data_IF_934043215921
#
_entry.id   IF_934043215921
#
_cell.length_a   1.000
_cell.length_b   1.000
_cell.length_c   1.000
_cell.angle_alpha   90.00
_cell.angle_beta   90.00
_cell.angle_gamma   90.00
#
_symmetry.space_group_name_H-M   'P 1'
#
loop_
_entity.id
_entity.type
_entity.pdbx_description
1 polymer ?
#
# COMPACT_ATOMS: atom_id res chain seq x y z
N UNK A 1 9.94 38.76 18.61
CA UNK A 1 8.48 38.57 17.98
C UNK A 1 7.78 37.61 18.39
N UNK A 2 7.71 37.33 19.78
CA UNK A 2 6.98 36.12 20.33
C UNK A 2 5.68 37.21 20.93
N UNK A 3 6.04 37.82 21.30
CA UNK A 3 5.01 38.97 21.71
C UNK A 3 3.96 39.23 21.00
N UNK A 4 4.12 39.50 19.73
CA UNK A 4 3.08 40.13 18.96
C UNK A 4 2.21 38.96 18.22
N UNK A 5 2.55 37.80 18.58
CA UNK A 5 2.32 36.01 18.15
C UNK A 5 1.00 35.73 19.58
N UNK A 6 1.37 36.31 20.68
CA UNK A 6 0.32 35.90 21.53
C UNK A 6 -0.35 36.90 21.63
N UNK A 7 -0.97 37.86 21.28
CA UNK A 7 -1.58 39.60 21.55
C UNK A 7 -2.45 38.85 20.43
N UNK A 8 -2.68 38.04 20.09
CA UNK A 8 -3.77 38.00 18.43
C UNK A 8 -4.70 36.51 19.14
N UNK A 9 -3.83 35.45 19.88
CA UNK A 9 -4.75 34.91 20.37
C UNK A 9 -5.39 35.16 21.80
N UNK A 10 -4.76 36.21 22.47
CA UNK A 10 -5.36 36.29 23.64
C UNK A 10 -6.61 37.23 23.05
N UNK A 11 -6.40 37.87 21.93
CA UNK A 11 -7.78 38.78 21.28
C UNK A 11 -8.50 37.98 20.97
N UNK A 12 -8.66 36.90 20.36
CA UNK A 12 -9.50 35.86 20.44
C UNK A 12 -10.68 35.21 21.72
N UNK A 13 -9.18 34.83 22.97
CA UNK A 13 -9.63 34.39 23.82
C UNK A 13 -10.84 35.24 24.48
N UNK A 14 -10.30 37.04 24.83
CA UNK A 14 -11.34 37.96 25.34
C UNK A 14 -12.23 38.03 24.34
N UNK A 15 -12.40 37.93 23.06
CA UNK A 15 -14.03 38.09 22.51
C UNK A 15 -14.84 36.91 22.51
N UNK A 16 -14.33 35.69 22.62
CA UNK A 16 -15.37 34.65 23.54
C UNK A 16 -15.70 34.60 24.81
N UNK A 17 -15.17 35.01 25.24
CA UNK A 17 -14.88 35.08 27.19
C UNK A 17 -14.58 33.08 27.18
N UNK A 18 -13.64 32.63 26.57
CA UNK A 18 -13.59 31.34 27.02
C UNK A 18 -11.93 30.94 28.27
N UNK A 19 -12.97 30.97 29.58
CA UNK A 19 -12.23 31.40 30.37
C UNK A 19 -11.82 29.90 31.25
N UNK A 20 -12.13 28.73 30.96
CA UNK A 20 -11.90 27.40 31.12
C UNK A 20 -10.15 26.38 31.02
N UNK A 21 -9.96 25.73 30.75
CA UNK A 21 -8.75 25.09 30.68
C UNK A 21 -8.72 25.32 29.15
N UNK A 22 -7.67 25.97 28.49
CA UNK A 22 -7.72 26.54 26.99
C UNK A 22 -7.81 25.47 25.93
N UNK A 23 -9.05 25.25 25.27
CA UNK A 23 -9.11 24.23 24.24
C UNK A 23 -7.76 24.36 22.96
N UNK A 24 -7.33 25.73 23.14
CA UNK A 24 -6.33 26.48 22.46
C UNK A 24 -5.37 26.55 22.78
N UNK A 25 -4.68 25.82 23.92
CA UNK A 25 -3.41 26.28 24.34
C UNK A 25 -2.48 25.04 23.92
N UNK A 26 -2.40 23.98 23.39
CA UNK A 26 -2.18 23.38 21.56
C UNK A 26 -1.68 24.50 20.86
N UNK A 27 -1.96 25.59 20.72
CA UNK A 27 -1.76 26.60 19.36
C UNK A 27 -0.97 27.33 19.88
N UNK A 28 0.59 27.65 19.45
CA UNK A 28 1.09 29.01 20.08
C UNK A 28 0.60 29.92 19.10
N UNK A 29 0.01 29.79 17.82
CA UNK A 29 -0.15 31.00 17.53
C UNK A 29 -1.85 30.75 16.01
N UNK A 30 -2.32 31.93 16.32
CA UNK A 30 -3.31 31.93 15.19
C UNK A 30 -3.16 31.34 13.60
N UNK A 31 -1.78 30.99 13.43
CA UNK A 31 -1.13 30.88 11.89
C UNK A 31 -1.23 28.89 12.71
N UNK A 32 -1.48 28.32 13.37
CA UNK A 32 -1.55 27.17 13.74
C UNK A 32 -2.87 26.18 13.91
N UNK A 33 -3.95 26.96 14.30
CA UNK A 33 -5.43 27.40 14.06
C UNK A 33 -5.58 26.91 12.68
N UNK A 34 -5.23 28.25 11.68
CA UNK A 34 -5.36 28.20 9.83
C UNK A 34 -4.95 26.67 9.50
N UNK A 35 -3.73 25.93 10.53
CA UNK A 35 -2.89 25.15 9.19
C UNK A 35 -3.89 23.95 9.10
N UNK A 36 -5.36 23.86 9.84
CA UNK A 36 -5.79 22.53 9.98
C UNK A 36 -7.00 23.31 9.75
N UNK A 37 -7.63 21.97 8.57
CA UNK A 37 -8.85 22.23 7.53
C UNK A 37 -10.21 22.46 8.35
N UNK A 38 -10.97 23.48 8.37
CA UNK A 38 -12.13 24.08 8.75
C UNK A 38 -13.09 22.96 9.48
N UNK A 39 -13.20 22.05 8.97
CA UNK A 39 -14.32 20.87 9.52
C UNK A 39 -13.17 19.54 10.91
N UNK A 40 -12.49 19.65 10.37
CA UNK A 40 -11.20 19.03 11.37
C UNK A 40 -11.37 20.10 12.64
N UNK A 41 -11.04 21.21 12.63
CA UNK A 41 -11.18 22.09 13.60
C UNK A 41 -12.24 21.80 14.20
N UNK A 42 -13.64 22.49 13.74
CA UNK A 42 -14.78 22.58 14.22
C UNK A 42 -14.87 21.23 14.94
N UNK A 43 -14.66 19.85 14.23
CA UNK A 43 -15.02 18.45 15.04
C UNK A 43 -14.33 18.51 16.11
N UNK A 44 -12.92 18.59 16.31
CA UNK A 44 -12.10 18.36 17.31
C UNK A 44 -12.61 19.41 18.82
N UNK A 45 -12.93 20.51 18.72
CA UNK A 45 -13.43 21.62 19.41
C UNK A 45 -14.66 21.86 19.59
N UNK A 46 -15.72 20.84 18.89
CA UNK A 46 -17.37 21.27 19.11
C UNK A 46 -17.56 20.43 20.60
N UNK A 47 -17.08 19.60 21.28
CA UNK A 47 -17.45 19.66 22.53
C UNK A 47 -17.43 20.30 23.39
N UNK A 48 -15.75 21.16 23.27
CA UNK A 48 -15.38 22.29 24.31
C UNK A 48 -16.00 23.52 24.03
N UNK A 49 -16.10 23.90 22.48
CA UNK A 49 -16.42 25.12 22.24
C UNK A 49 -17.57 25.56 21.68
N UNK A 50 -18.31 24.49 21.32
CA UNK A 50 -19.63 24.69 20.36
C UNK A 50 -19.71 25.17 19.89
N UNK A 51 -21.02 26.06 19.49
CA UNK A 51 -21.14 26.65 17.90
C UNK A 51 -20.03 28.20 17.79
N UNK A 52 -18.96 28.60 19.01
CA UNK A 52 -18.62 29.51 19.46
C UNK A 52 -16.84 29.00 18.15
N UNK A 53 -16.76 27.78 18.23
CA UNK A 53 -16.07 26.98 17.14
C UNK A 53 -14.97 27.56 15.45
N UNK A 54 -16.53 27.72 15.37
CA UNK A 54 -17.31 28.35 13.85
C UNK A 54 -16.27 29.79 13.62
N UNK A 55 -16.89 30.28 14.73
CA UNK A 55 -16.53 31.93 14.84
C UNK A 55 -15.23 32.33 15.21
N UNK A 56 -14.10 31.27 15.67
CA UNK A 56 -12.93 31.25 16.52
C UNK A 56 -12.17 31.19 14.88
N UNK A 57 -12.46 29.98 14.25
CA UNK A 57 -11.65 29.80 13.04
C UNK A 57 -11.58 31.06 11.96
N UNK A 58 -13.38 31.76 11.98
CA UNK A 58 -13.16 32.44 10.86
C UNK A 58 -12.50 33.75 11.40
N UNK A 59 -12.34 34.09 12.56
CA UNK A 59 -11.77 35.18 13.07
C UNK A 59 -9.80 35.34 12.99
N UNK A 60 -10.35 33.58 13.44
CA UNK A 60 -8.50 33.24 13.08
C UNK A 60 -7.45 33.82 11.54
N UNK A 61 -8.85 33.23 10.40
CA UNK A 61 -8.26 32.83 8.94
C UNK A 61 -8.28 34.27 9.07
N UNK A 62 -9.65 35.73 9.48
CA UNK A 62 -9.05 37.50 9.35
C UNK A 62 -7.89 38.06 9.50
N UNK A 63 -7.73 37.49 10.85
CA UNK A 63 -6.37 37.23 11.75
C UNK A 63 -4.88 37.22 10.81
N UNK A 64 -4.81 35.62 10.46
CA UNK A 64 -3.98 35.49 9.05
C UNK A 64 -3.41 36.45 8.44
N UNK A 65 -5.02 36.49 7.72
CA UNK A 65 -4.76 37.43 5.86
C UNK A 65 -4.21 38.85 6.62
N UNK A 66 -4.60 39.33 7.83
CA UNK A 66 -4.30 40.30 8.18
C UNK A 66 -2.65 40.72 8.45
N UNK A 67 -1.98 39.71 8.84
CA UNK A 67 -0.75 38.85 9.39
C UNK A 67 0.14 38.96 7.83
N UNK A 68 -0.45 38.02 6.72
CA UNK A 68 0.17 38.24 5.43
C UNK A 68 0.06 39.52 5.20
N UNK A 69 -0.71 40.22 4.79
CA UNK A 69 -0.80 41.68 4.03
C UNK A 69 0.09 42.57 4.93
N UNK A 70 0.28 42.57 6.34
CA UNK A 70 0.92 43.28 6.71
C UNK A 70 2.39 43.02 6.33
N UNK A 71 2.57 41.88 6.20
CA UNK A 71 4.28 41.31 6.00
C UNK A 71 4.58 41.70 4.85
N UNK A 72 3.85 41.25 3.77
CA UNK A 72 3.56 41.92 2.57
C UNK A 72 4.23 43.08 2.36
N UNK A 73 3.33 43.75 2.94
CA UNK A 73 3.63 45.95 2.85
C UNK A 73 5.17 45.96 3.88
N UNK A 74 5.42 45.45 4.91
CA UNK A 74 6.99 45.61 5.18
C UNK A 74 7.99 44.93 4.43
N UNK A 75 7.51 43.90 3.91
CA UNK A 75 8.98 43.66 2.90
C UNK A 75 9.23 44.53 2.09
N UNK A 76 8.22 44.52 1.35
CA UNK A 76 8.14 45.99 0.30
C UNK A 76 8.39 47.11 0.66
N UNK A 77 8.21 47.75 1.83
CA UNK A 77 8.27 49.18 2.03
C UNK A 77 10.38 48.95 2.27
N UNK A 78 10.70 48.03 3.09
CA UNK A 78 12.05 47.52 3.75
C UNK A 78 12.95 47.73 2.93
N UNK A 79 12.07 47.21 1.40
CA UNK A 79 13.21 46.76 -0.30
C UNK A 79 13.27 48.04 -0.54
N UNK A 80 12.22 48.87 -0.72
CA UNK A 80 12.18 50.49 -1.66
C UNK A 80 13.02 51.29 -0.64
N UNK A 81 13.11 51.06 0.31
CA UNK A 81 13.66 52.41 1.26
C UNK A 81 15.48 52.19 0.84
N UNK A 82 15.61 50.70 1.11
CA UNK A 82 17.11 50.61 0.74
C UNK A 82 17.73 50.91 -0.69
N UNK A 83 17.25 50.93 -1.24
CA UNK A 83 16.95 50.82 -2.84
C UNK A 83 17.16 51.88 -3.04
N UNK A 84 16.30 53.16 -2.94
CA UNK A 84 16.02 54.16 -3.46
C UNK A 84 17.17 55.41 -3.02
N UNK A 85 17.91 54.81 -1.59
CA UNK A 85 18.87 55.64 -0.93
C UNK A 85 20.50 55.64 -1.68
N UNK A 86 20.34 54.37 -2.36
CA UNK A 86 21.85 54.24 -2.87
C UNK A 86 22.07 54.27 -4.69
N UNK A 87 21.21 55.20 -5.33
CA UNK A 87 21.85 55.26 -6.73
C UNK A 87 21.14 56.94 -7.05
N UNK A 88 21.58 57.65 -7.12
CA UNK A 88 20.76 59.19 -8.01
C UNK A 88 21.16 58.78 -9.81
N UNK A 89 20.69 57.55 -9.97
CA UNK A 89 20.32 57.70 -11.50
C UNK A 89 18.91 57.23 -12.25
N UNK A 90 18.66 58.18 -13.29
CA UNK A 90 17.50 57.91 -13.49
C UNK A 90 16.86 56.98 -14.08
N UNK A 91 17.16 55.90 -14.34
CA UNK A 91 16.64 54.27 -14.84
C UNK A 91 15.83 53.76 -13.77
N UNK A 92 15.19 53.88 -14.05
CA UNK A 92 13.90 52.88 -13.07
C UNK A 92 13.90 51.45 -13.09
N UNK A 93 14.73 50.93 -13.69
CA UNK A 93 15.04 49.66 -13.59
C UNK A 93 16.02 48.36 -12.71
N UNK A 94 15.39 49.18 -11.35
CA UNK A 94 16.30 48.62 -9.91
C UNK A 94 15.44 46.77 -10.34
N UNK A 95 16.16 45.96 -10.72
CA UNK A 95 16.02 44.71 -10.18
C UNK A 95 16.34 44.29 -8.85
N UNK A 96 15.25 44.68 -8.17
CA UNK A 96 15.41 44.28 -6.42
C UNK A 96 16.35 43.48 -6.31
N UNK A 97 17.11 43.55 -6.26
CA UNK A 97 18.15 42.47 -5.48
C UNK A 97 18.05 41.15 -4.27
N UNK A 98 16.48 41.90 -3.60
CA UNK A 98 15.55 40.91 -2.87
C UNK A 98 14.44 41.21 -2.83
N UNK A 99 13.68 41.53 -4.26
CA UNK A 99 12.44 41.76 -4.37
C UNK A 99 11.63 40.10 -4.23
N UNK A 100 10.46 39.90 -4.51
CA UNK A 100 9.43 38.64 -4.61
C UNK A 100 9.88 38.12 -5.79
N UNK A 101 10.89 37.71 -6.11
CA UNK A 101 11.22 37.11 -7.32
C UNK A 101 11.10 35.70 -6.47
N UNK A 102 11.04 34.42 -7.23
CA UNK A 102 10.58 33.32 -7.56
C UNK A 102 11.61 32.61 -6.43
N UNK A 103 13.15 32.23 -6.92
CA UNK A 103 14.43 32.05 -6.23
C UNK A 103 14.18 32.62 -4.75
N UNK A 104 13.81 34.00 -4.11
CA UNK A 104 14.08 34.87 -3.13
C UNK A 104 12.82 34.27 -1.98
N UNK A 105 11.78 33.75 -2.76
CA UNK A 105 10.94 33.45 -1.97
C UNK A 105 10.66 31.94 -1.77
N UNK A 106 11.00 31.31 -2.56
CA UNK A 106 10.73 29.50 -3.02
C UNK A 106 12.47 28.76 -2.36
N UNK A 107 13.18 29.33 -2.70
CA UNK A 107 14.90 29.22 -2.48
C UNK A 107 15.07 28.14 -3.06
N UNK A 108 14.64 28.04 -4.26
CA UNK A 108 14.59 26.41 -5.07
C UNK A 108 16.25 25.65 -5.55
N UNK A 109 16.67 24.70 -4.96
CA UNK A 109 17.68 24.34 -5.20
C UNK A 109 17.56 23.51 -6.50
N UNK A 110 18.78 24.00 -7.88
CA UNK A 110 18.48 23.70 -9.10
C UNK A 110 18.63 21.77 -9.24
N UNK A 111 19.55 21.74 -8.42
CA UNK A 111 20.34 20.80 -8.13
C UNK A 111 18.89 19.29 -7.67
N UNK A 112 18.05 19.66 -7.22
CA UNK A 112 16.71 18.92 -7.09
C UNK A 112 16.09 18.54 -7.56
N UNK A 113 16.41 19.42 -9.14
CA UNK A 113 15.05 18.79 -10.22
C UNK A 113 15.53 18.16 -10.55
N UNK A 114 14.45 16.86 -11.34
CA UNK A 114 14.67 15.84 -12.17
C UNK A 114 14.41 15.95 -13.29
N UNK A 115 14.58 15.13 -14.03
CA UNK A 115 14.43 15.54 -15.94
C UNK A 115 13.11 14.65 -16.11
N UNK A 116 12.39 15.53 -17.13
CA UNK A 116 10.77 15.30 -17.25
C UNK A 116 10.33 13.38 -17.42
N UNK A 117 9.54 13.19 -16.86
CA UNK A 117 9.41 11.41 -17.18
C UNK A 117 9.91 10.66 -15.96
N UNK A 118 10.72 11.56 -15.04
CA UNK A 118 12.02 10.94 -13.89
C UNK A 118 10.62 10.37 -12.98
N UNK A 119 10.65 9.22 -12.27
CA UNK A 119 10.33 8.80 -11.40
C UNK A 119 10.01 9.60 -10.36
N UNK A 120 10.90 10.42 -9.59
CA UNK A 120 11.11 11.52 -8.69
C UNK A 120 9.97 13.17 -8.94
N UNK A 121 9.44 12.77 -10.48
CA UNK A 121 9.18 13.94 -10.72
C UNK A 121 7.08 14.13 -9.83
N UNK A 122 7.08 15.29 -9.46
CA UNK A 122 5.81 15.89 -8.87
C UNK A 122 5.12 15.35 -10.00
N UNK A 123 4.95 15.21 -11.24
CA UNK A 123 3.85 14.65 -11.86
C UNK A 123 4.07 13.72 -12.21
N UNK A 124 4.72 12.70 -11.91
CA UNK A 124 4.96 11.07 -12.28
C UNK A 124 4.01 10.41 -11.87
N UNK A 125 3.33 9.38 -12.20
CA UNK A 125 2.65 8.05 -11.79
C UNK A 125 3.16 7.56 -10.66
N UNK A 126 4.04 8.04 -9.87
CA UNK A 126 4.70 7.36 -8.69
C UNK A 126 3.69 8.48 -7.98
N UNK A 127 4.35 9.45 -8.42
CA UNK A 127 4.17 10.58 -7.16
C UNK A 127 2.52 10.46 -7.17
N UNK A 128 1.88 10.26 -8.06
CA UNK A 128 0.25 9.82 -8.47
C UNK A 128 -0.08 8.74 -6.90
N UNK A 129 0.63 7.44 -7.53
CA UNK A 129 0.63 6.00 -6.27
C UNK A 129 0.65 6.82 -4.86
N UNK A 130 1.91 7.21 -4.19
CA UNK A 130 1.50 7.89 -3.40
C UNK A 130 0.88 9.19 -2.49
N UNK A 131 0.33 9.84 -3.60
CA UNK A 131 -0.83 10.67 -3.23
C UNK A 131 -1.95 10.02 -2.89
N UNK A 132 -2.37 8.97 -4.05
CA UNK A 132 -3.56 7.64 -3.61
C UNK A 132 -3.47 7.15 -2.36
N UNK A 133 -1.79 6.45 -2.29
CA UNK A 133 -1.99 5.77 -0.98
C UNK A 133 -2.13 6.61 0.54
N UNK A 134 -1.84 7.75 0.77
CA UNK A 134 -1.98 8.39 1.64
C UNK A 134 -3.33 9.05 1.68
N UNK A 135 -4.19 9.10 0.57
CA UNK A 135 -5.27 9.77 0.81
C UNK A 135 -6.35 8.34 1.47
N UNK A 136 -6.16 7.40 0.96
CA UNK A 136 -6.44 6.42 1.18
C UNK A 136 -6.14 5.76 2.98
N UNK A 137 -5.46 6.32 3.51
CA UNK A 137 -4.75 6.14 5.09
C UNK A 137 -5.49 7.21 5.48
N UNK A 138 -5.91 8.18 4.72
CA UNK A 138 -6.65 9.72 5.35
C UNK A 138 -8.05 8.98 5.29
N UNK A 139 -8.26 8.59 4.57
CA UNK A 139 -9.61 8.05 4.63
C UNK A 139 -10.02 6.90 5.75
N UNK A 140 -9.25 5.85 6.04
CA UNK A 140 -9.04 5.11 7.30
C UNK A 140 -8.91 5.54 8.38
N UNK A 141 -8.45 6.55 8.69
CA UNK A 141 -8.24 7.80 9.67
C UNK A 141 -9.14 8.51 9.97
N UNK A 142 -10.14 9.00 9.14
CA UNK A 142 -11.38 9.31 9.43
C UNK A 142 -13.06 8.72 9.67
N UNK A 143 -12.48 7.11 9.79
CA UNK A 143 -14.17 6.25 9.46
C UNK A 143 -13.87 5.85 10.88
N UNK A 144 -12.36 5.72 11.54
CA UNK A 144 -12.55 4.82 13.04
C UNK A 144 -12.12 3.46 12.76
N UNK A 145 -11.97 2.43 14.11
CA UNK A 145 -11.36 1.49 13.90
C UNK A 145 -12.38 0.30 13.99
N UNK A 146 -13.99 0.62 14.25
CA UNK A 146 -14.63 -0.43 14.86
C UNK A 146 -15.65 -1.25 13.17
N UNK A 147 -15.23 -0.79 12.21
CA UNK A 147 -15.65 -2.29 11.01
C UNK A 147 -14.69 -1.63 9.90
N UNK A 148 -13.31 -1.05 9.51
CA UNK A 148 -12.94 -1.21 8.36
C UNK A 148 -11.63 -2.08 8.76
N UNK A 149 -11.46 -2.86 7.49
CA UNK A 149 -10.32 -4.18 7.25
C UNK A 149 -9.63 -2.95 6.64
N UNK A 150 -8.07 -2.61 7.04
CA UNK A 150 -6.63 -1.61 6.87
C UNK A 150 -6.82 -2.05 5.73
N UNK A 151 -6.16 -1.02 4.75
CA UNK A 151 -5.17 -1.16 3.74
C UNK A 151 -4.00 -2.62 4.14
N UNK A 152 -3.45 -2.20 5.17
CA UNK A 152 -2.25 -2.76 5.56
C UNK A 152 -2.63 -3.88 5.44
N UNK A 153 -3.80 -4.39 6.12
CA UNK A 153 -4.13 -5.80 6.14
C UNK A 153 -5.08 -6.70 5.45
N UNK A 154 -5.18 -6.23 4.22
CA UNK A 154 -5.61 -6.60 2.83
C UNK A 154 -4.53 -6.62 1.74
N UNK A 155 -3.54 -6.01 2.04
CA UNK A 155 -2.37 -6.00 1.04
C UNK A 155 -0.78 -5.40 1.50
N UNK A 156 -0.45 -6.10 2.53
CA UNK A 156 0.67 -6.09 3.52
C UNK A 156 2.36 -6.02 2.47
N UNK A 157 2.41 -6.28 1.32
CA UNK A 157 2.87 -5.85 0.28
C UNK A 157 3.29 -4.46 -0.06
N UNK A 158 2.21 -3.76 0.04
CA UNK A 158 2.15 -2.06 -0.62
C UNK A 158 3.01 -1.15 0.27
N UNK A 159 3.19 -0.96 1.63
CA UNK A 159 3.88 -0.95 2.25
C UNK A 159 5.20 -0.72 1.89
N UNK A 160 5.54 -1.87 1.90
CA UNK A 160 6.85 -2.74 1.67
C UNK A 160 7.60 -2.46 0.41
N UNK A 161 6.68 -2.38 -0.83
CA UNK A 161 6.99 -2.28 -2.22
C UNK A 161 8.26 -0.78 -3.18
N UNK A 162 8.83 -1.47 -2.73
CA UNK A 162 10.37 -0.59 -3.56
C UNK A 162 9.45 0.21 -4.67
N UNK A 163 9.57 1.27 -5.17
CA UNK A 163 9.37 2.24 -6.09
C UNK A 163 10.47 2.52 -7.02
N UNK A 164 11.32 1.78 -7.62
CA UNK A 164 12.42 1.75 -9.01
C UNK A 164 12.11 1.86 -9.93
N UNK A 165 12.63 2.10 -10.81
CA UNK A 165 12.96 2.34 -12.32
C UNK A 165 12.13 1.28 -13.15
N UNK A 166 12.62 -0.19 -12.28
CA UNK A 166 12.20 -1.41 -13.20
C UNK A 166 10.33 -1.81 -12.56
N UNK A 167 10.36 -1.27 -11.17
CA UNK A 167 8.96 -1.65 -10.99
C UNK A 167 7.91 -0.56 -12.16
N UNK A 168 8.39 0.33 -12.25
CA UNK A 168 7.13 1.65 -12.76
C UNK A 168 7.09 0.92 -14.60
N UNK A 169 8.75 0.42 -15.05
CA UNK A 169 8.69 0.50 -16.66
C UNK A 169 8.67 -1.39 -17.19
N UNK A 170 9.04 -1.89 -15.96
CA UNK A 170 8.48 -3.13 -16.08
C UNK A 170 6.94 -3.83 -16.70
N UNK A 171 6.99 -4.14 -17.69
CA UNK A 171 6.06 -5.03 -18.00
C UNK A 171 5.52 -6.44 -17.87
N UNK A 172 4.71 -6.67 -16.27
CA UNK A 172 4.45 -7.75 -15.97
C UNK A 172 3.02 -8.25 -16.13
N UNK A 173 2.70 -9.37 -16.56
CA UNK A 173 1.58 -10.11 -16.57
C UNK A 173 1.03 -10.14 -15.12
N UNK A 174 -0.31 -9.35 -15.33
CA UNK A 174 -1.39 -9.06 -14.26
C UNK A 174 -1.55 -10.68 -13.05
N UNK A 175 -1.53 -11.66 -13.98
CA UNK A 175 -1.77 -12.89 -13.06
C UNK A 175 -0.82 -13.37 -12.68
N UNK A 176 0.62 -12.99 -12.82
CA UNK A 176 1.88 -13.31 -11.71
C UNK A 176 1.77 -12.73 -10.98
N UNK A 177 0.81 -11.49 -10.91
CA UNK A 177 1.06 -10.56 -9.49
C UNK A 177 -0.20 -11.10 -8.95
N UNK A 178 -1.56 -11.44 -9.39
CA UNK A 178 -2.72 -12.07 -8.68
C UNK A 178 -1.78 -13.29 -7.41
N UNK A 179 -1.19 -14.04 -8.21
CA UNK A 179 -0.59 -15.53 -7.30
C UNK A 179 0.36 -14.85 -6.51
N UNK A 180 1.43 -14.34 -6.88
CA UNK A 180 2.44 -13.70 -5.72
C UNK A 180 1.61 -13.03 -4.39
N UNK A 181 0.49 -12.23 -4.59
CA UNK A 181 0.04 -11.59 -3.68
C UNK A 181 -1.23 -12.77 -2.45
N UNK A 182 -1.53 -13.88 -3.20
CA UNK A 182 -2.33 -14.87 -3.09
C UNK A 182 -1.42 -15.55 -2.04
N UNK A 183 -0.14 -15.85 -2.65
CA UNK A 183 1.17 -16.32 -1.99
C UNK A 183 1.67 -16.24 -0.83
N UNK A 184 2.09 -14.74 -0.92
CA UNK A 184 2.33 -14.09 0.41
C UNK A 184 0.98 -14.05 1.44
N UNK A 185 -0.43 -13.25 1.42
CA UNK A 185 -1.09 -13.79 2.22
C UNK A 185 -1.22 -15.21 2.66
N UNK A 186 -0.92 -16.27 1.98
CA UNK A 186 -1.61 -17.59 2.53
C UNK A 186 0.30 -17.42 3.13
N UNK A 187 0.90 -17.47 3.11
CA UNK A 187 2.56 -17.94 3.58
C UNK A 187 2.17 -17.89 4.98
N UNK A 188 2.39 -16.68 5.77
CA UNK A 188 2.29 -16.01 6.99
C UNK A 188 1.79 -17.25 7.45
N UNK A 189 0.09 -17.89 7.32
CA UNK A 189 -0.31 -18.88 7.59
C UNK A 189 0.11 -20.03 7.99
N UNK A 190 0.92 -20.41 6.75
CA UNK A 190 1.50 -21.97 6.58
C UNK A 190 2.94 -21.75 7.69
N UNK A 191 3.91 -21.05 7.85
CA UNK A 191 4.83 -20.69 8.76
C UNK A 191 4.34 -20.83 10.10
N UNK A 192 3.29 -20.26 10.37
CA UNK A 192 2.73 -20.54 12.28
C UNK A 192 2.18 -22.02 11.90
N UNK A 193 1.67 -22.41 10.73
CA UNK A 193 1.49 -23.93 11.03
C UNK A 193 2.41 -25.16 11.28
N UNK A 194 3.12 -25.25 10.10
CA UNK A 194 4.34 -26.06 9.69
C UNK A 194 5.82 -24.89 9.14
N UNK A 195 6.68 -24.57 9.59
CA UNK A 195 7.60 -23.42 9.33
C UNK A 195 8.97 -24.28 8.45
N UNK A 196 8.97 -25.60 8.17
CA UNK A 196 9.46 -26.16 7.02
C UNK A 196 9.16 -26.80 5.47
N UNK A 197 7.87 -26.35 5.98
CA UNK A 197 6.74 -26.75 4.68
C UNK A 197 6.75 -25.45 3.97
N UNK A 198 7.22 -26.05 2.32
CA UNK A 198 6.81 -24.97 1.70
C UNK A 198 4.85 -24.37 0.93
N UNK A 199 4.83 -23.61 0.56
CA UNK A 199 3.10 -23.35 -0.33
C UNK A 199 2.71 -24.55 -0.95
N UNK A 200 3.65 -24.70 -1.98
CA UNK A 200 3.26 -26.17 -3.33
C UNK A 200 3.48 -26.85 -2.55
N UNK A 201 3.70 -27.15 -1.05
CA UNK A 201 4.08 -28.47 -0.48
C UNK A 201 2.37 -29.05 -0.01
N UNK A 202 2.30 -27.38 1.18
CA UNK A 202 0.88 -27.78 1.68
C UNK A 202 -0.32 -27.84 0.77
N UNK A 203 -0.02 -27.05 -0.10
CA UNK A 203 -1.61 -27.32 -1.45
C UNK A 203 -1.44 -28.42 -1.98
N UNK A 204 -0.90 -29.52 -2.35
CA UNK A 204 -0.18 -30.79 -2.98
C UNK A 204 -1.27 -31.65 -1.64
N UNK A 205 -0.99 -31.31 -0.14
CA UNK A 205 -1.80 -32.30 0.85
C UNK A 205 -2.55 -31.98 1.25
N UNK A 206 -3.55 -30.76 1.04
CA UNK A 206 -4.55 -30.41 1.38
C UNK A 206 -5.78 -30.85 0.40
N UNK A 207 -6.82 -31.39 1.58
CA UNK A 207 -7.56 -31.93 0.82
C UNK A 207 -9.17 -30.97 0.46
N UNK A 208 -9.03 -30.13 1.62
CA UNK A 208 -10.50 -29.44 1.64
C UNK A 208 -9.65 -28.06 1.36
N UNK A 209 -10.35 -26.62 0.63
CA UNK A 209 -11.62 -27.18 -0.16
C UNK A 209 -11.62 -28.07 -1.47
N UNK A 210 -12.87 -28.25 -2.29
CA UNK A 210 -12.72 -29.25 -3.19
C UNK A 210 -12.56 -29.12 -4.33
N UNK A 211 -11.77 -27.95 -4.69
CA UNK A 211 -10.43 -27.91 -5.72
C UNK A 211 -8.70 -28.33 -5.87
N UNK A 212 -8.37 -28.61 -4.30
CA UNK A 212 -7.09 -29.55 -3.94
C UNK A 212 -7.63 -30.51 -3.97
N UNK A 213 -6.77 -31.60 -3.55
CA UNK A 213 -4.94 -31.03 -3.52
C UNK A 213 -4.20 -30.83 -5.02
N UNK A 214 -3.53 -29.52 -5.29
CA UNK A 214 -2.86 -29.10 -6.45
C UNK A 214 -1.32 -29.32 -6.06
N UNK A 215 -1.04 -30.10 -7.21
CA UNK A 215 0.62 -30.68 -7.25
C UNK A 215 1.21 -29.78 -8.00
N UNK A 216 1.64 -28.43 -7.79
CA UNK A 216 2.05 -27.49 -8.91
C UNK A 216 3.39 -28.54 -9.65
N UNK A 217 4.45 -29.06 -9.07
CA UNK A 217 5.70 -29.42 -9.95
C UNK A 217 5.00 -30.54 -10.80
N UNK A 218 3.92 -31.40 -10.31
CA UNK A 218 3.31 -32.64 -11.02
C UNK A 218 2.33 -31.92 -12.47
N UNK A 219 2.03 -30.97 -11.97
CA UNK A 219 0.83 -30.11 -13.24
C UNK A 219 2.10 -29.56 -14.19
N UNK A 220 3.32 -28.99 -13.85
CA UNK A 220 4.54 -28.42 -14.58
C UNK A 220 4.75 -29.82 -15.35
N UNK A 221 5.13 -30.91 -14.89
CA UNK A 221 5.54 -31.94 -15.65
C UNK A 221 4.59 -32.41 -16.93
N UNK A 222 3.59 -32.21 -16.56
CA UNK A 222 2.31 -32.29 -17.45
C UNK A 222 2.14 -31.67 -18.48
N UNK A 223 2.40 -30.19 -18.70
CA UNK A 223 2.78 -29.41 -19.43
C UNK A 223 3.66 -29.61 -19.82
N UNK A 224 4.85 -30.09 -19.79
CA UNK A 224 6.02 -30.28 -20.30
C UNK A 224 5.82 -31.33 -21.52
N UNK A 225 5.14 -32.14 -20.90
CA UNK A 225 5.28 -33.17 -21.64
C UNK A 225 4.30 -33.25 -22.92
N UNK A 226 2.86 -32.77 -22.86
CA UNK A 226 2.19 -32.13 -23.60
C UNK A 226 2.79 -31.46 -24.37
N UNK A 227 3.28 -30.59 -23.99
CA UNK A 227 4.76 -29.88 -25.10
C UNK A 227 5.22 -30.27 -26.36
N UNK A 228 5.85 -31.61 -25.81
CA UNK A 228 6.21 -32.42 -26.53
C UNK A 228 5.27 -33.61 -27.56
N UNK A 229 3.92 -33.53 -27.34
CA UNK A 229 2.76 -34.29 -27.57
C UNK A 229 3.30 -35.95 -27.12
N UNK A 230 4.09 -36.30 -25.82
CA UNK A 230 3.96 -37.38 -25.17
C UNK A 230 3.74 -37.60 -24.13
N UNK A 231 3.16 -38.41 -23.83
CA UNK A 231 2.10 -38.83 -21.99
C UNK A 231 3.64 -39.48 -21.07
N UNK A 232 3.21 -39.47 -20.06
CA UNK A 232 3.76 -40.08 -19.08
C UNK A 232 3.93 -41.72 -19.13
N UNK A 233 3.57 -42.54 -19.89
CA UNK A 233 2.84 -43.53 -20.40
C UNK A 233 4.00 -44.33 -21.86
N UNK A 234 3.87 -42.70 -22.43
CA UNK A 234 4.83 -42.95 -23.42
C UNK A 234 6.47 -42.83 -23.34
N UNK A 235 6.89 -42.20 -22.59
CA UNK A 235 8.20 -41.93 -21.87
C UNK A 235 8.83 -43.47 -21.06
N UNK A 236 7.88 -43.95 -20.43
CA UNK A 236 7.80 -45.28 -19.45
C UNK A 236 8.30 -46.33 -20.81
N UNK A 237 7.42 -46.51 -21.72
CA UNK A 237 7.18 -47.47 -22.17
C UNK A 237 8.78 -46.99 -23.43
N UNK A 238 9.83 -45.94 -23.54
CA UNK A 238 10.90 -46.17 -24.29
C UNK A 238 11.77 -46.10 -23.08
N UNK A 239 11.61 -46.33 -22.16
CA UNK A 239 12.41 -46.39 -21.32
C UNK A 239 12.72 -47.50 -20.33
N UNK A 240 11.43 -48.38 -20.60
CA UNK A 240 11.71 -50.22 -19.95
C UNK A 240 11.50 -51.42 -20.88
N UNK A 241 12.86 -51.72 -20.88
CA UNK A 241 12.45 -53.11 -22.09
C UNK A 241 11.13 -54.51 -21.24
N UNK A 242 11.38 -54.58 -20.59
CA UNK A 242 9.81 -54.81 -20.32
C UNK A 242 8.80 -54.47 -20.09
N UNK A 243 8.40 -53.00 -20.57
CA UNK A 243 6.78 -52.89 -21.05
C UNK A 243 6.04 -53.45 -22.12
N UNK A 244 5.33 -53.63 -22.33
CA UNK A 244 4.11 -53.56 -21.05
C UNK A 244 4.07 -54.27 -20.06
N UNK A 245 3.45 -53.81 -19.11
CA UNK A 245 3.90 -54.90 -17.41
C UNK A 245 2.21 -55.40 -17.07
N UNK A 246 1.64 -55.22 -18.02
CA UNK A 246 0.08 -55.61 -17.48
C UNK A 246 -0.26 -56.68 -18.42
N UNK A 247 0.72 -57.11 -18.72
CA UNK A 247 0.82 -58.61 -19.89
C UNK A 247 1.18 -59.53 -19.11
N UNK A 248 1.83 -59.62 -18.08
CA UNK A 248 2.51 -60.89 -16.72
C UNK A 248 0.73 -61.03 -16.01
N UNK A 249 1.42 -62.51 -15.65
CA UNK A 249 0.29 -63.09 -14.66
C UNK A 249 -0.07 -62.48 -13.35
N UNK A 250 0.61 -61.49 -13.07
CA UNK A 250 0.14 -60.42 -12.11
C UNK A 250 -0.61 -59.53 -11.94
N UNK A 251 -1.71 -59.22 -12.49
CA UNK A 251 -2.39 -57.54 -13.15
C UNK A 251 -2.73 -56.95 -12.01
N UNK A 252 -2.72 -57.36 -10.65
CA UNK A 252 -3.23 -56.76 -9.84
C UNK A 252 -2.40 -55.79 -8.61
N UNK A 253 -1.14 -56.71 -8.77
CA UNK A 253 0.21 -55.99 -7.98
C UNK A 253 0.87 -56.00 -8.48
N UNK A 254 1.94 -54.60 -8.19
CA UNK A 254 3.01 -54.58 -8.55
C UNK A 254 3.48 -53.68 -9.26
N UNK A 255 4.40 -54.00 -10.77
CA UNK A 255 4.36 -52.91 -11.79
C UNK A 255 2.74 -52.66 -12.70
N UNK A 256 2.14 -53.32 -13.09
CA UNK A 256 1.08 -54.00 -13.37
C UNK A 256 0.35 -52.42 -12.70
N UNK A 257 0.27 -51.68 -11.56
CA UNK A 257 -0.63 -50.82 -10.77
C UNK A 257 -0.25 -49.40 -11.10
N UNK A 258 1.24 -49.50 -10.61
CA UNK A 258 1.66 -48.56 -11.38
C UNK A 258 1.88 -48.12 -12.89
N UNK A 259 1.66 -48.61 -13.87
CA UNK A 259 1.40 -48.43 -14.85
C UNK A 259 0.26 -47.31 -15.38
N UNK A 260 -0.96 -48.22 -14.30
CA UNK A 260 -2.56 -47.51 -14.33
C UNK A 260 -2.47 -46.66 -13.42
N UNK A 261 -1.66 -46.08 -12.37
CA UNK A 261 -1.64 -44.99 -11.63
C UNK A 261 -0.78 -43.62 -12.47
N UNK A 262 0.41 -44.22 -13.07
CA UNK A 262 0.89 -43.27 -14.32
C UNK A 262 0.28 -42.31 -15.29
N UNK A 263 -0.89 -43.70 -15.56
CA UNK A 263 -1.46 -43.57 -16.83
C UNK A 263 -2.98 -42.58 -16.83
N UNK A 264 -3.09 -42.53 -15.01
CA UNK A 264 -4.35 -41.68 -14.91
C UNK A 264 -4.25 -39.79 -15.13
N UNK A 265 -2.56 -39.55 -15.30
CA UNK A 265 -2.37 -38.22 -15.00
C UNK A 265 -2.93 -37.68 -13.60
N UNK A 266 -3.13 -38.16 -12.60
CA UNK A 266 -3.72 -38.03 -11.43
C UNK A 266 -2.46 -37.48 -10.28
N UNK A 267 -1.96 -36.86 -9.68
CA UNK A 267 -1.21 -36.05 -8.50
C UNK A 267 -1.15 -37.61 -7.56
N UNK A 268 -0.36 -37.58 -7.03
CA UNK A 268 0.24 -38.63 -5.79
C UNK A 268 -0.90 -38.51 -4.96
N UNK A 269 -1.22 -37.54 -4.13
CA UNK A 269 -2.50 -37.24 -3.39
C UNK A 269 -3.62 -37.39 -3.95
N UNK A 270 -4.14 -37.34 -5.25
CA UNK A 270 -5.14 -37.43 -5.42
C UNK A 270 -5.34 -39.29 -6.15
N UNK A 271 -4.10 -39.66 -6.54
CA UNK A 271 -4.44 -41.15 -6.50
C UNK A 271 -4.69 -42.19 -4.78
N UNK A 272 -4.02 -41.11 -3.81
CA UNK A 272 -3.78 -41.58 -2.74
C UNK A 272 -5.54 -41.63 -2.24
N UNK A 273 -6.27 -40.60 -3.07
CA UNK A 273 -7.90 -40.02 -2.45
C UNK A 273 -8.77 -41.41 -3.14
N UNK A 274 -8.06 -41.81 -4.24
CA UNK A 274 -8.99 -43.16 -5.27
C UNK A 274 -9.09 -43.91 -4.80
N UNK A 275 -7.33 -44.44 -4.27
CA UNK A 275 -7.47 -45.51 -3.49
C UNK A 275 -7.30 -46.41 -2.35
N UNK A 276 -7.79 -44.87 -1.33
CA UNK A 276 -7.93 -44.72 -0.27
C UNK A 276 -9.21 -45.94 0.40
N UNK A 277 -9.13 -46.89 1.16
CA UNK A 277 -10.51 -47.92 1.73
C UNK A 277 -11.83 -46.88 2.03
N UNK A 278 -12.78 -46.62 1.71
CA UNK A 278 -14.03 -46.42 2.09
C UNK A 278 -13.45 -46.85 3.59
N UNK A 279 -14.18 -45.69 4.25
CA UNK A 279 -14.39 -45.93 5.86
C UNK A 279 -14.88 -45.25 6.57
N UNK A 280 -16.27 -45.04 5.93
CA UNK A 280 -17.20 -44.16 6.24
C UNK A 280 -18.35 -44.76 7.60
N UNK A 281 -17.96 -45.62 8.20
CA UNK A 281 -18.25 -45.89 9.64
C UNK A 281 -17.38 -45.57 10.75
N UNK A 282 -16.17 -44.32 10.19
CA UNK A 282 -15.81 -44.03 11.36
C UNK A 282 -15.45 -42.56 11.36
N UNK A 283 -16.45 -41.78 11.85
CA UNK A 283 -16.31 -40.36 12.26
C UNK A 283 -15.68 -39.23 12.31
N UNK A 284 -14.56 -39.76 11.73
CA UNK A 284 -12.71 -39.16 11.67
C UNK A 284 -12.90 -38.91 10.28
N UNK A 285 -13.56 -39.48 8.81
CA UNK A 285 -13.18 -39.44 7.98
C UNK A 285 -13.95 -37.51 7.16
N UNK A 286 -14.89 -37.76 8.09
CA UNK A 286 -15.72 -36.26 7.62
C UNK A 286 -14.71 -34.96 8.48
N UNK A 287 -13.96 -35.48 8.79
CA UNK A 287 -13.23 -34.01 9.62
C UNK A 287 -11.54 -34.50 8.54
N UNK A 288 -11.09 -35.55 8.70
CA UNK A 288 -9.85 -35.35 7.73
C UNK A 288 -9.80 -35.21 6.29
N UNK A 289 -11.86 -35.37 5.74
CA UNK A 289 -11.38 -34.67 4.61
C UNK A 289 -12.32 -33.41 4.52
N UNK A 290 -12.16 -32.54 5.82
CA UNK A 290 -12.83 -31.43 5.67
C UNK A 290 -11.99 -30.64 6.23
N UNK A 291 -10.66 -31.07 7.03
CA UNK A 291 -9.40 -30.71 7.53
C UNK A 291 -8.10 -30.49 6.87
#
# INVERSE_FOLDING_TARGET
MNDKKNQLTSRIHNTFDINGISPLADYSSVLDIVRKPRTQFIREHKPALGRKSEKIYDLAQGYANQIRRIFRKNTLTQTIQKNTLSRGSHNIQGLMKNGPTWQNLFQDDWNNYCLSSAPEANDSPVSYLCWLYNQALSFETQMGDSNIISLASRRPDLPNLMLDDNAINQVIPSLQLVNEVLELAVKDYIEVLDPDSTVDETLAVTRYPTLLPYHYPHQQTLLSLEADSESLQDVIKKSDITWPWFVKENLLQGNAEMAWQLGSNLAPEQQTIVTEADNSTVSVFSIAGYS
#
